data_IF_069148421197
#
_entry.id   IF_069148421197
#
_cell.length_a   1.000
_cell.length_b   1.000
_cell.length_c   1.000
_cell.angle_alpha   90.00
_cell.angle_beta   90.00
_cell.angle_gamma   90.00
#
_symmetry.space_group_name_H-M   'P 1'
#
loop_
_entity.id
_entity.type
_entity.pdbx_description
1 polymer ?
#
# COMPACT_ATOMS: atom_id res chain seq x y z
N UNK A 1 15.96 2.83 6.04
CA UNK A 1 16.34 3.83 4.71
C UNK A 1 15.92 5.01 4.86
N UNK A 2 16.10 6.01 4.69
CA UNK A 2 15.35 7.13 4.58
C UNK A 2 14.30 7.35 3.67
N UNK A 3 13.34 7.91 3.72
CA UNK A 3 12.09 8.05 2.76
C UNK A 3 12.23 9.28 1.94
N UNK A 4 11.85 9.06 0.85
CA UNK A 4 12.57 9.90 -0.05
C UNK A 4 10.61 10.14 -0.91
N UNK A 5 10.63 11.72 -1.27
CA UNK A 5 9.66 12.25 -2.17
C UNK A 5 9.97 11.98 -3.61
N UNK A 6 8.96 11.97 -3.95
CA UNK A 6 9.07 11.36 -5.28
C UNK A 6 9.64 12.49 -5.75
N UNK A 7 9.50 13.75 -5.70
CA UNK A 7 10.13 14.56 -6.42
C UNK A 7 11.66 14.43 -5.84
N UNK A 8 12.46 14.31 -4.63
CA UNK A 8 13.72 14.06 -4.14
C UNK A 8 14.17 12.67 -4.77
N UNK A 9 13.63 12.07 -5.17
CA UNK A 9 13.94 10.70 -5.74
C UNK A 9 14.26 10.91 -7.23
N UNK A 10 13.12 11.54 -8.02
CA UNK A 10 13.77 11.76 -9.48
C UNK A 10 14.53 13.14 -9.38
N UNK A 11 14.36 13.69 -8.78
CA UNK A 11 14.91 15.33 -8.92
C UNK A 11 15.15 16.36 -10.30
N UNK A 12 16.24 16.77 -10.30
CA UNK A 12 16.27 17.63 -11.20
C UNK A 12 16.96 17.33 -13.22
N UNK A 13 16.78 15.80 -12.63
CA UNK A 13 17.72 15.04 -13.81
C UNK A 13 16.57 14.99 -14.88
N UNK A 14 17.13 13.33 -15.56
CA UNK A 14 16.55 13.01 -16.99
C UNK A 14 15.18 12.72 -16.53
N UNK A 15 14.69 12.32 -15.08
CA UNK A 15 13.75 11.88 -14.40
C UNK A 15 12.89 12.57 -14.33
N UNK A 16 13.45 14.10 -14.03
CA UNK A 16 11.92 14.78 -14.15
C UNK A 16 10.82 14.83 -14.59
N UNK A 17 11.01 15.05 -16.67
CA UNK A 17 10.30 14.68 -16.80
C UNK A 17 9.16 13.94 -17.12
N UNK A 18 9.42 12.67 -16.69
CA UNK A 18 8.91 11.39 -16.45
C UNK A 18 8.41 11.33 -15.00
N UNK A 19 8.22 12.28 -14.20
CA UNK A 19 7.20 12.38 -13.34
C UNK A 19 6.09 12.06 -13.29
N UNK A 20 5.42 13.00 -14.23
CA UNK A 20 3.47 13.01 -14.50
C UNK A 20 3.56 11.18 -15.05
N UNK A 21 4.19 10.80 -16.02
CA UNK A 21 3.88 9.78 -16.40
C UNK A 21 4.28 8.10 -15.48
N UNK A 22 4.96 8.52 -14.95
CA UNK A 22 5.54 7.68 -13.70
C UNK A 22 3.94 7.66 -12.61
N UNK A 23 3.46 9.10 -12.33
CA UNK A 23 1.89 8.96 -11.45
C UNK A 23 1.15 8.42 -11.98
N UNK A 24 0.54 8.92 -13.23
CA UNK A 24 -0.32 8.20 -14.37
C UNK A 24 -0.19 6.93 -14.33
N UNK A 25 0.70 6.17 -14.16
CA UNK A 25 0.92 4.85 -14.71
C UNK A 25 1.12 4.14 -13.31
N UNK A 26 0.76 4.62 -12.17
CA UNK A 26 0.77 4.11 -10.89
C UNK A 26 1.76 3.80 -9.97
N UNK A 27 2.98 4.72 -10.70
CA UNK A 27 4.53 4.85 -9.54
C UNK A 27 4.65 5.71 -8.38
N UNK A 28 3.97 6.31 -7.91
CA UNK A 28 3.45 7.04 -7.11
C UNK A 28 4.24 7.55 -6.04
N UNK A 29 5.00 6.11 -4.92
CA UNK A 29 6.01 6.12 -4.20
C UNK A 29 7.41 5.62 -4.18
N UNK A 30 8.49 6.11 -4.08
CA UNK A 30 10.25 5.70 -3.75
C UNK A 30 10.05 4.27 -3.71
N UNK A 31 9.29 3.45 -2.62
CA UNK A 31 9.80 2.53 -2.59
C UNK A 31 9.17 0.94 -3.70
N UNK A 32 8.02 2.27 -4.46
CA UNK A 32 7.56 1.26 -5.76
C UNK A 32 8.35 1.43 -6.85
N UNK A 33 8.87 2.64 -6.88
CA UNK A 33 9.72 2.69 -7.96
C UNK A 33 11.03 2.16 -7.61
N UNK A 34 11.90 2.08 -6.79
CA UNK A 34 13.22 1.14 -6.08
C UNK A 34 12.88 -0.24 -6.66
N UNK A 35 11.83 -1.08 -6.81
CA UNK A 35 11.81 -2.54 -6.99
C UNK A 35 10.93 -2.47 -8.47
N UNK A 36 10.90 -1.44 -9.52
CA UNK A 36 10.41 -1.38 -10.62
C UNK A 36 11.41 -2.10 -11.73
N UNK A 37 11.72 -2.95 -12.32
CA UNK A 37 12.08 -3.71 -12.77
C UNK A 37 12.47 -3.56 -14.25
N UNK A 38 13.41 -4.65 -15.28
CA UNK A 38 14.12 -3.66 -16.59
C UNK A 38 12.95 -3.98 -17.18
N UNK A 39 11.67 -4.71 -17.46
CA UNK A 39 10.67 -4.95 -17.92
C UNK A 39 9.53 -4.01 -17.27
N UNK A 40 9.24 -3.52 -16.68
CA UNK A 40 8.64 -2.52 -16.13
C UNK A 40 9.36 -1.27 -16.91
N UNK A 41 10.51 -1.11 -17.00
CA UNK A 41 10.66 0.19 -17.81
C UNK A 41 11.43 0.16 -18.81
N UNK A 42 11.28 -1.02 -19.67
CA UNK A 42 10.89 -1.10 -21.12
C UNK A 42 9.38 -1.58 -21.75
N UNK A 43 8.55 -1.34 -20.88
CA UNK A 43 6.88 -1.57 -20.96
C UNK A 43 6.64 0.56 -21.10
N UNK A 44 7.49 0.66 -20.15
CA UNK A 44 7.20 2.42 -19.84
C UNK A 44 7.76 3.02 -21.02
N UNK A 45 8.70 2.34 -21.76
CA UNK A 45 9.44 3.15 -23.37
C UNK A 45 10.45 3.80 -22.35
N UNK A 46 10.89 4.07 -21.90
CA UNK A 46 12.44 4.55 -20.88
C UNK A 46 13.30 3.96 -22.16
N UNK A 47 14.17 5.67 -21.65
CA UNK A 47 15.56 5.65 -22.69
C UNK A 47 16.08 4.69 -22.11
N UNK A 48 17.59 4.25 -22.82
CA UNK A 48 18.67 3.80 -21.37
C UNK A 48 19.16 5.01 -20.47
N UNK A 49 19.01 6.13 -20.92
CA UNK A 49 19.51 7.72 -19.70
C UNK A 49 18.78 7.70 -18.80
N UNK A 50 17.14 7.05 -18.93
CA UNK A 50 16.90 7.00 -17.65
C UNK A 50 16.92 5.94 -16.85
N UNK A 51 16.76 4.39 -17.79
CA UNK A 51 17.18 3.37 -16.96
C UNK A 51 18.51 3.69 -16.08
N UNK A 52 19.65 4.21 -16.28
CA UNK A 52 20.66 4.21 -16.02
C UNK A 52 20.77 5.42 -14.34
N UNK A 53 20.03 6.45 -15.12
CA UNK A 53 19.45 7.68 -13.82
C UNK A 53 18.36 6.53 -12.52
N UNK A 54 17.57 5.80 -13.04
CA UNK A 54 16.76 4.78 -12.31
C UNK A 54 17.59 4.41 -10.97
N UNK A 55 18.66 3.44 -11.61
CA UNK A 55 19.33 2.30 -11.34
C UNK A 55 20.46 3.28 -10.24
N UNK A 56 20.89 4.35 -10.61
CA UNK A 56 21.96 5.55 -9.86
C UNK A 56 20.89 5.75 -8.63
N UNK A 57 20.00 6.67 -8.67
CA UNK A 57 18.96 6.90 -7.72
C UNK A 57 18.26 5.46 -6.53
N UNK A 58 18.11 4.88 -7.04
CA UNK A 58 17.75 2.94 -6.22
C UNK A 58 19.31 3.20 -5.46
N UNK A 59 19.97 3.18 -5.69
CA UNK A 59 21.35 2.66 -5.30
C UNK A 59 22.06 4.01 -4.33
N UNK A 60 21.48 5.38 -4.41
CA UNK A 60 21.76 6.08 -3.25
C UNK A 60 20.45 6.37 -2.05
N UNK A 61 21.02 5.68 -1.58
CA UNK A 61 20.17 4.60 -0.25
C UNK A 61 20.07 5.22 0.73
N UNK A 62 20.58 6.50 1.23
CA UNK A 62 20.80 7.75 2.19
C UNK A 62 20.78 9.17 1.38
N UNK A 63 20.28 9.80 1.98
CA UNK A 63 19.79 11.29 1.99
C UNK A 63 21.21 12.17 1.60
N UNK A 64 21.99 11.78 1.99
CA UNK A 64 23.37 12.55 1.73
C UNK A 64 24.15 12.33 0.83
N UNK A 65 23.69 10.38 0.48
CA UNK A 65 23.88 10.55 -1.24
C UNK A 65 23.17 10.52 -2.31
N UNK A 66 21.76 11.21 -1.94
CA UNK A 66 21.00 12.07 -2.94
C UNK A 66 20.79 12.64 -3.54
N UNK A 67 21.76 13.88 -2.88
CA UNK A 67 22.40 15.00 -2.98
C UNK A 67 23.35 15.22 -3.89
N UNK A 68 24.04 13.77 -4.36
CA UNK A 68 25.30 13.92 -5.58
C UNK A 68 24.11 12.94 -6.93
N UNK A 69 22.82 12.86 -6.81
CA UNK A 69 21.87 12.02 -7.93
C UNK A 69 21.86 12.78 -9.29
N UNK A 70 21.62 14.18 -9.04
CA UNK A 70 21.68 14.94 -10.39
C UNK A 70 22.88 15.35 -10.87
N UNK A 71 24.24 15.30 -10.27
CA UNK A 71 25.92 15.39 -10.99
C UNK A 71 25.93 13.70 -11.54
N UNK A 72 25.53 12.76 -10.91
CA UNK A 72 26.12 11.81 -11.05
C UNK A 72 25.50 11.31 -12.25
N UNK A 73 24.12 11.42 -12.70
CA UNK A 73 23.21 11.34 -13.72
C UNK A 73 23.56 12.38 -15.35
N UNK A 74 24.27 13.27 -14.36
CA UNK A 74 24.75 14.70 -15.36
C UNK A 74 25.79 13.80 -16.46
N UNK A 75 26.56 12.94 -15.75
CA UNK A 75 28.09 12.52 -16.33
C UNK A 75 27.95 11.44 -17.25
N UNK A 76 26.52 11.11 -17.67
CA UNK A 76 26.43 10.08 -18.54
C UNK A 76 27.02 8.65 -18.02
N UNK A 77 27.46 8.51 -17.43
CA UNK A 77 27.71 7.13 -16.82
C UNK A 77 26.90 6.26 -16.47
N UNK A 78 26.62 5.26 -16.60
CA UNK A 78 26.24 3.80 -15.81
C UNK A 78 26.55 3.69 -14.07
N UNK A 79 25.77 3.05 -13.37
CA UNK A 79 26.40 2.64 -12.29
C UNK A 79 27.64 2.25 -12.35
N UNK A 80 27.77 0.94 -13.04
CA UNK A 80 29.01 0.30 -12.92
C UNK A 80 30.48 1.16 -13.11
N UNK A 81 30.27 1.86 -14.42
CA UNK A 81 31.14 2.93 -14.26
C UNK A 81 31.42 4.04 -13.39
N UNK A 82 30.31 4.44 -12.56
CA UNK A 82 30.45 5.22 -11.29
C UNK A 82 31.05 4.09 -10.16
N UNK A 83 30.96 3.71 -9.78
CA UNK A 83 31.71 2.78 -8.80
C UNK A 83 32.88 2.34 -9.20
N UNK A 84 33.34 2.66 -10.37
CA UNK A 84 34.78 1.82 -11.07
C UNK A 84 35.75 3.51 -10.59
N UNK A 85 35.31 4.82 -10.55
CA UNK A 85 35.92 6.13 -10.57
C UNK A 85 37.04 6.14 -8.85
N UNK A 86 37.86 6.46 -9.49
CA UNK A 86 39.01 6.55 -8.56
C UNK A 86 38.15 7.72 -6.99
N UNK A 87 38.48 7.24 -5.67
CA UNK A 87 38.33 7.76 -4.33
C UNK A 87 38.33 9.71 -4.55
N UNK A 88 39.78 9.70 -5.22
CA UNK A 88 39.95 11.22 -5.72
C UNK A 88 39.22 11.84 -7.09
N UNK A 89 38.83 10.89 -7.55
CA UNK A 89 37.63 11.84 -8.85
C UNK A 89 36.13 11.95 -8.44
N UNK A 90 35.87 10.84 -7.49
CA UNK A 90 34.65 11.16 -6.94
C UNK A 90 34.41 12.14 -5.89
N UNK A 91 35.67 13.18 -5.27
CA UNK A 91 35.92 13.69 -5.07
C UNK A 91 35.93 15.50 -5.75
N UNK A 92 36.86 15.09 -6.66
CA UNK A 92 37.02 16.90 -7.11
C UNK A 92 35.73 16.69 -8.28
N UNK A 93 35.32 15.28 -8.98
CA UNK A 93 34.39 15.70 -10.26
C UNK A 93 32.99 15.97 -9.84
N UNK A 94 32.82 15.46 -8.89
CA UNK A 94 31.23 14.93 -8.57
C UNK A 94 31.26 15.78 -6.99
N UNK A 95 32.20 16.34 -6.10
CA UNK A 95 31.63 16.78 -4.96
C UNK A 95 32.07 16.24 -4.15
N UNK A 96 32.55 14.98 -3.69
CA UNK A 96 32.04 13.81 -2.92
C UNK A 96 32.68 14.03 -1.61
N UNK A 97 31.73 14.51 -0.14
CA UNK A 97 32.93 14.53 0.67
C UNK A 97 33.36 12.88 1.04
N UNK A 98 34.70 13.04 1.51
CA UNK A 98 35.33 11.53 2.06
C UNK A 98 34.45 10.63 2.43
N UNK A 99 33.89 11.28 3.31
CA UNK A 99 33.17 9.99 4.03
C UNK A 99 31.79 9.46 3.04
N UNK A 100 31.39 10.23 2.57
CA UNK A 100 30.22 10.12 1.40
C UNK A 100 30.77 9.17 0.31
N UNK A 101 31.62 9.46 -0.22
CA UNK A 101 32.87 8.47 -1.03
C UNK A 101 32.66 6.83 -0.63
N UNK A 102 33.05 7.04 0.90
CA UNK A 102 33.69 5.77 1.61
C UNK A 102 31.85 4.59 1.29
N UNK A 103 31.04 5.41 1.57
CA UNK A 103 29.48 4.78 1.54
C UNK A 103 28.98 4.95 0.46
N UNK A 104 29.19 5.67 -0.69
CA UNK A 104 28.72 5.30 -2.03
C UNK A 104 29.68 4.02 -2.69
N UNK A 105 30.90 3.39 -2.45
CA UNK A 105 31.65 2.27 -2.51
C UNK A 105 30.85 1.31 -1.69
N UNK A 106 30.83 0.95 -0.61
CA UNK A 106 30.24 0.24 0.46
C UNK A 106 29.25 -0.49 -0.32
N UNK A 107 29.72 -1.76 -0.87
CA UNK A 107 28.62 -2.76 -1.53
C UNK A 107 27.90 -3.60 0.15
N UNK A 108 28.08 -3.53 0.98
CA UNK A 108 27.12 -4.35 2.12
C UNK A 108 25.54 -3.54 2.19
N UNK A 109 25.35 -2.77 1.92
CA UNK A 109 24.23 -2.15 2.44
C UNK A 109 23.35 -2.38 0.88
N UNK A 110 23.36 -3.22 0.09
CA UNK A 110 22.41 -2.93 -1.24
C UNK A 110 22.22 -4.30 -1.09
N UNK A 111 20.57 -4.93 -0.91
CA UNK A 111 20.13 -5.75 -1.12
C UNK A 111 20.53 -6.62 -2.69
N UNK A 112 21.35 -7.14 -3.30
CA UNK A 112 21.39 -8.29 -4.77
C UNK A 112 22.32 -9.22 -4.18
N UNK A 113 22.06 -9.94 -3.65
CA UNK A 113 22.62 -11.46 -3.91
C UNK A 113 22.95 -11.82 -5.40
N UNK A 114 23.54 -11.87 -6.37
CA UNK A 114 23.63 -12.67 -7.68
C UNK A 114 23.26 -13.93 -7.37
N UNK A 115 21.56 -14.48 -7.80
CA UNK A 115 21.18 -15.78 -8.36
C UNK A 115 22.27 -16.55 -9.18
N UNK A 116 23.15 -17.15 -8.69
CA UNK A 116 24.25 -18.14 -9.33
C UNK A 116 22.94 -19.49 -10.11
N UNK A 117 22.87 -19.15 -11.60
CA UNK A 117 22.49 -20.61 -11.83
C UNK A 117 23.00 -21.67 -11.62
N UNK A 118 22.66 -23.07 -11.87
CA UNK A 118 23.23 -24.39 -11.71
C UNK A 118 23.34 -24.69 -10.52
N UNK A 119 22.01 -26.07 -10.21
CA UNK A 119 22.39 -27.01 -9.48
C UNK A 119 21.37 -27.67 -9.11
N UNK A 120 20.84 -28.81 -10.43
CA UNK A 120 19.66 -29.76 -10.67
C UNK A 120 20.29 -30.83 -9.21
N UNK A 121 19.28 -30.71 -8.39
CA UNK A 121 19.40 -32.50 -8.39
C UNK A 121 17.47 -32.83 -6.89
N UNK A 122 17.08 -33.60 -7.96
CA UNK A 122 16.30 -34.41 -7.57
C UNK A 122 15.38 -34.06 -5.73
N UNK A 123 14.49 -34.68 -5.60
CA UNK A 123 12.78 -34.90 -4.58
C UNK A 123 13.44 -36.01 -4.18
N UNK A 124 13.64 -36.30 -2.56
CA UNK A 124 13.57 -36.92 -1.88
C UNK A 124 12.68 -36.63 -0.67
N UNK A 125 11.56 -38.00 0.08
CA UNK A 125 11.10 -37.92 0.71
C UNK A 125 11.55 -37.74 2.16
N UNK A 126 10.58 -37.74 3.72
CA UNK A 126 10.84 -37.54 4.91
C UNK A 126 11.63 -39.30 5.38
N UNK A 127 12.55 -38.85 6.32
CA UNK A 127 13.18 -40.44 7.33
C UNK A 127 11.85 -41.29 8.00
N UNK A 128 11.47 -42.54 8.06
CA UNK A 128 11.51 -43.34 8.93
C UNK A 128 12.70 -43.67 9.98
N UNK A 129 12.51 -43.98 10.86
CA UNK A 129 13.26 -44.53 12.20
C UNK A 129 14.42 -45.25 12.05
N UNK A 130 16.00 -45.16 13.25
CA UNK A 130 15.99 -46.59 13.59
C UNK A 130 17.34 -45.71 15.03
N UNK A 131 17.41 -46.13 15.67
CA UNK A 131 18.28 -46.55 16.45
C UNK A 131 19.55 -46.86 16.51
N UNK A 132 20.47 -46.63 17.11
CA UNK A 132 21.18 -46.96 17.79
C UNK A 132 22.63 -46.13 18.77
N UNK A 133 23.12 -46.40 19.84
CA UNK A 133 23.60 -45.90 20.84
C UNK A 133 25.43 -46.01 20.18
N UNK A 134 26.11 -44.68 20.87
CA UNK A 134 27.22 -45.09 21.30
C UNK A 134 28.37 -43.95 22.26
N UNK A 135 27.94 -44.06 23.53
CA UNK A 135 29.10 -42.86 24.89
C UNK A 135 30.42 -42.33 24.11
N UNK A 136 30.45 -41.18 25.04
CA UNK A 136 31.45 -40.49 25.01
C UNK A 136 32.58 -40.05 24.61
N UNK A 137 32.76 -38.47 25.03
CA UNK A 137 33.34 -37.59 25.95
C UNK A 137 33.06 -36.08 26.22
N UNK A 138 33.45 -35.95 27.08
CA UNK A 138 33.33 -33.99 27.66
C UNK A 138 34.74 -33.34 27.35
N UNK A 139 33.92 -31.98 26.85
CA UNK A 139 34.53 -30.74 27.60
C UNK A 139 34.45 -29.43 27.04
N UNK A 140 33.38 -27.91 27.48
CA UNK A 140 33.97 -27.04 27.42
C UNK A 140 33.00 -25.95 27.10
N UNK A 141 32.49 -25.43 28.60
CA UNK A 141 31.45 -24.32 28.69
C UNK A 141 31.91 -23.03 27.99
N UNK A 142 31.14 -22.31 27.59
CA UNK A 142 30.47 -21.19 27.98
C UNK A 142 29.40 -20.37 27.28
N UNK A 143 28.96 -19.76 27.94
CA UNK A 143 27.80 -18.88 28.38
C UNK A 143 27.43 -18.32 27.28
N UNK A 144 25.96 -18.41 26.89
CA UNK A 144 25.26 -18.37 26.07
C UNK A 144 23.75 -17.28 26.12
N UNK A 145 23.88 -15.75 26.80
CA UNK A 145 22.44 -14.88 26.94
C UNK A 145 22.16 -14.99 25.43
N UNK A 146 20.44 -15.48 25.47
CA UNK A 146 19.61 -14.79 24.40
C UNK A 146 19.27 -13.52 24.34
N UNK A 147 19.33 -12.74 23.16
CA UNK A 147 18.86 -11.37 23.54
C UNK A 147 17.62 -11.69 22.57
N UNK A 148 16.55 -11.35 22.87
CA UNK A 148 15.29 -11.03 21.62
C UNK A 148 15.53 -9.44 21.31
N UNK A 149 15.62 -9.04 20.29
CA UNK A 149 15.76 -7.80 19.44
C UNK A 149 13.99 -7.32 19.24
N UNK A 150 13.76 -6.90 19.87
CA UNK A 150 12.31 -6.04 19.48
C UNK A 150 12.39 -4.68 18.79
N UNK A 151 12.83 -4.39 17.22
CA UNK A 151 13.14 -3.24 16.61
C UNK A 151 11.92 -2.56 16.82
N UNK A 152 11.72 -1.46 18.03
CA UNK A 152 11.02 -0.29 18.04
C UNK A 152 11.48 0.54 16.90
N UNK A 153 10.69 0.83 16.06
CA UNK A 153 11.10 2.42 15.19
C UNK A 153 10.31 3.28 15.86
N UNK A 154 10.58 4.79 16.10
CA UNK A 154 10.51 5.61 16.60
C UNK A 154 9.51 6.19 15.88
N UNK A 155 7.99 6.78 16.06
CA UNK A 155 7.31 7.43 15.59
C UNK A 155 7.27 9.00 14.97
N UNK A 156 8.51 9.44 15.64
CA UNK A 156 8.72 10.75 15.53
C UNK A 156 9.45 11.00 13.95
N UNK A 157 10.31 10.52 13.33
CA UNK A 157 10.58 10.58 12.01
C UNK A 157 9.52 10.49 10.86
N UNK A 158 8.21 10.10 11.19
CA UNK A 158 7.10 10.20 10.07
C UNK A 158 6.30 12.30 10.55
N UNK A 159 6.38 11.79 11.81
CA UNK A 159 5.64 13.50 11.75
C UNK A 159 6.23 14.26 10.88
N UNK A 160 7.07 14.54 10.77
CA UNK A 160 8.21 15.91 9.81
C UNK A 160 7.70 15.86 8.40
N UNK A 161 7.57 14.87 8.21
CA UNK A 161 7.60 14.43 6.83
C UNK A 161 6.38 14.85 6.06
N UNK A 162 4.86 14.43 7.03
CA UNK A 162 3.77 14.67 6.41
C UNK A 162 3.49 15.96 6.12
N UNK A 163 3.89 16.69 7.00
CA UNK A 163 4.29 18.32 7.24
C UNK A 163 4.00 19.09 5.99
N UNK A 164 4.94 18.52 5.37
CA UNK A 164 5.61 19.38 3.87
C UNK A 164 4.64 19.02 2.54
N UNK A 165 4.12 17.87 2.71
CA UNK A 165 3.36 17.27 1.96
C UNK A 165 1.90 17.80 2.30
N UNK A 166 1.28 17.55 3.14
CA UNK A 166 0.37 18.22 3.32
C UNK A 166 0.23 19.44 3.06
N UNK A 167 1.45 20.63 3.00
CA UNK A 167 1.73 22.02 2.77
C UNK A 167 1.67 22.21 0.85
N UNK A 168 2.19 20.98 0.21
CA UNK A 168 2.17 21.30 -1.33
C UNK A 168 0.95 20.44 -1.67
N UNK A 169 -0.07 19.63 -0.98
CA UNK A 169 -0.99 19.15 -1.61
C UNK A 169 -2.57 20.73 -1.29
N UNK A 170 -2.31 21.46 -0.07
CA UNK A 170 -3.16 22.26 -0.33
C UNK A 170 -3.26 23.27 -0.88
N UNK A 171 -2.22 23.24 -2.02
CA UNK A 171 -1.76 24.62 -3.18
C UNK A 171 -2.88 24.01 -4.13
N UNK A 172 -3.42 22.63 -4.67
CA UNK A 172 -4.29 22.39 -5.44
C UNK A 172 -5.68 22.80 -4.99
N UNK A 173 -5.92 24.04 -4.53
CA UNK A 173 -7.24 25.21 -4.05
C UNK A 173 -8.28 24.00 -4.72
N UNK A 174 -9.16 23.32 -3.45
CA UNK A 174 -10.49 23.04 -3.95
C UNK A 174 -11.12 24.28 -3.46
N UNK A 175 -12.26 24.64 -4.38
CA UNK A 175 -12.23 26.54 -4.33
C UNK A 175 -13.75 26.29 -2.91
N UNK A 176 -13.85 27.40 -2.10
CA UNK A 176 -14.91 27.54 -1.18
C UNK A 176 -16.17 27.33 -2.03
N UNK A 177 -17.01 26.07 -0.80
CA UNK A 177 -18.37 25.69 -0.88
C UNK A 177 -18.86 24.61 -1.82
N UNK A 178 -18.15 23.59 -1.95
CA UNK A 178 -18.57 22.51 -2.33
C UNK A 178 -18.57 20.83 -1.44
N UNK A 179 -19.66 19.88 -1.83
CA UNK A 179 -19.59 18.37 -1.36
C UNK A 179 -18.91 17.98 -1.80
N UNK A 180 -17.88 17.32 -1.31
CA UNK A 180 -17.34 15.85 -1.88
C UNK A 180 -18.53 15.01 -2.70
N UNK A 181 -18.38 14.68 -3.72
CA UNK A 181 -19.18 13.79 -4.69
C UNK A 181 -18.21 12.96 -5.58
N UNK A 182 -16.78 12.58 -5.55
CA UNK A 182 -15.89 11.90 -6.54
C UNK A 182 -16.35 10.97 -6.39
N UNK A 183 -16.82 9.80 -6.92
CA UNK A 183 -16.01 8.39 -7.55
C UNK A 183 -14.84 9.26 -8.03
N UNK A 184 -13.38 8.27 -7.27
CA UNK A 184 -12.27 8.02 -8.09
C UNK A 184 -12.12 6.66 -8.29
N UNK A 185 -11.56 6.17 -9.50
CA UNK A 185 -10.98 4.97 -9.81
C UNK A 185 -9.45 5.61 -10.42
N UNK A 186 -8.71 4.74 -10.62
CA UNK A 186 -7.57 4.40 -11.26
C UNK A 186 -7.54 4.91 -12.71
N UNK A 187 -8.96 6.00 -13.30
CA UNK A 187 -8.97 6.23 -15.18
C UNK A 187 -9.63 5.11 -15.40
N UNK A 188 -10.02 5.78 -16.68
CA UNK A 188 -11.16 4.42 -17.16
C UNK A 188 -10.20 3.33 -17.75
N UNK A 189 -10.75 2.34 -17.49
CA UNK A 189 -10.37 1.53 -17.92
C UNK A 189 -10.49 0.74 -19.25
N UNK A 190 -9.33 0.09 -20.28
CA UNK A 190 -9.20 0.31 -21.54
C UNK A 190 -9.85 -0.85 -22.55
N UNK A 191 -10.88 -0.98 -23.02
CA UNK A 191 -10.64 -2.31 -23.86
C UNK A 191 -10.15 -3.15 -24.16
N UNK A 192 -9.95 -4.49 -24.12
CA UNK A 192 -8.60 -5.12 -23.54
C UNK A 192 -9.23 -6.60 -25.14
N UNK A 193 -7.84 -6.99 -25.42
CA UNK A 193 -7.99 -7.25 -26.40
C UNK A 193 -8.09 -7.01 -27.77
N UNK A 194 -7.74 -5.96 -28.51
CA UNK A 194 -8.12 -5.45 -29.27
C UNK A 194 -8.96 -4.68 -29.61
N UNK A 195 -10.14 -4.55 -28.31
CA UNK A 195 -11.36 -4.40 -28.25
C UNK A 195 -12.42 -5.46 -28.14
N UNK A 196 -12.06 -6.52 -28.38
CA UNK A 196 -13.22 -7.69 -28.10
C UNK A 196 -13.35 -8.21 -26.43
N UNK A 197 -12.85 -7.39 -25.91
CA UNK A 197 -12.90 -7.39 -24.44
C UNK A 197 -13.67 -5.90 -23.76
N UNK A 198 -14.66 -5.37 -23.63
CA UNK A 198 -15.63 -4.09 -23.62
C UNK A 198 -14.56 -3.93 -22.22
N UNK A 199 -14.94 -2.81 -21.84
CA UNK A 199 -14.33 -1.78 -21.07
C UNK A 199 -15.32 -2.45 -19.44
N UNK A 200 -15.12 -2.49 -18.20
CA UNK A 200 -16.31 -2.83 -17.38
C UNK A 200 -17.41 -1.62 -17.27
N UNK A 201 -18.54 -1.36 -16.78
CA UNK A 201 -19.52 -0.01 -16.95
C UNK A 201 -18.39 0.72 -15.80
N UNK A 202 -18.40 1.80 -16.58
CA UNK A 202 -18.20 3.09 -15.29
C UNK A 202 -19.29 3.68 -14.44
N UNK A 203 -19.37 3.69 -13.55
CA UNK A 203 -19.79 4.19 -11.85
C UNK A 203 -19.04 5.69 -12.19
N UNK A 204 -19.83 6.61 -12.87
CA UNK A 204 -19.38 7.90 -12.32
C UNK A 204 -20.09 8.92 -11.38
N UNK A 205 -21.21 8.27 -10.58
CA UNK A 205 -21.74 8.76 -9.34
C UNK A 205 -21.97 7.78 -8.35
N UNK A 206 -21.75 8.63 -6.74
CA UNK A 206 -21.19 8.08 -6.10
C UNK A 206 -22.61 7.36 -5.18
N UNK A 207 -22.35 6.24 -4.37
CA UNK A 207 -23.69 5.51 -4.53
C UNK A 207 -24.52 6.38 -3.23
N UNK A 208 -25.80 6.45 -3.41
CA UNK A 208 -26.40 6.87 -2.67
C UNK A 208 -26.47 6.43 -1.28
N UNK A 209 -25.91 7.37 -0.37
CA UNK A 209 -26.26 6.65 1.23
C UNK A 209 -27.03 6.01 1.13
N UNK A 210 -28.49 6.08 1.29
CA UNK A 210 -29.68 4.75 1.19
C UNK A 210 -29.23 3.54 1.16
N UNK A 211 -28.22 3.45 -0.04
CA UNK A 211 -27.76 1.96 -0.33
C UNK A 211 -26.67 1.02 0.55
N UNK A 212 -25.89 2.00 1.54
CA UNK A 212 -25.21 1.66 2.37
C UNK A 212 -25.42 1.07 3.92
N UNK A 213 -26.92 2.33 4.22
CA UNK A 213 -27.19 2.39 5.51
C UNK A 213 -27.72 1.89 6.27
N UNK A 214 -28.47 0.49 5.18
CA UNK A 214 -29.30 -0.51 6.11
C UNK A 214 -28.40 -1.95 5.12
N UNK A 215 -27.34 -1.80 4.95
CA UNK A 215 -27.01 -3.12 4.51
C UNK A 215 -26.30 -3.76 6.23
N UNK A 216 -26.95 -5.47 5.95
CA UNK A 216 -26.71 -6.17 7.24
C UNK A 216 -25.09 -6.71 7.13
N UNK A 217 -24.12 -6.43 8.01
CA UNK A 217 -23.38 -7.21 8.18
C UNK A 217 -22.62 -7.89 9.63
N UNK A 218 -21.72 -8.83 9.54
CA UNK A 218 -21.78 -9.37 10.98
C UNK A 218 -19.98 -9.27 11.14
N UNK A 219 -19.80 -8.73 12.23
CA UNK A 219 -18.54 -8.77 12.75
C UNK A 219 -17.48 -9.73 13.04
N UNK A 220 -16.42 -10.43 12.71
CA UNK A 220 -15.78 -11.44 12.31
C UNK A 220 -14.37 -11.55 13.40
N UNK A 221 -14.20 -10.46 13.32
CA UNK A 221 -13.05 -9.97 14.17
C UNK A 221 -12.65 -8.70 15.38
N UNK A 222 -12.24 -8.46 16.17
CA UNK A 222 -12.42 -7.49 17.13
C UNK A 222 -11.35 -6.67 16.42
N UNK A 223 -11.41 -5.11 17.05
CA UNK A 223 -9.93 -4.49 16.81
C UNK A 223 -9.10 -5.68 18.11
N UNK A 224 -7.84 -5.74 16.81
CA UNK A 224 -6.29 -6.68 17.83
C UNK A 224 -6.12 -5.59 19.21
N UNK A 225 -6.79 -6.51 20.28
CA UNK A 225 -5.36 -6.84 21.81
C UNK A 225 -4.04 -7.49 21.96
N UNK A 226 -3.20 -7.82 22.23
CA UNK A 226 -2.37 -8.56 22.78
C UNK A 226 -3.32 -9.90 23.65
N UNK A 227 -3.78 -10.75 23.11
CA UNK A 227 -4.41 -11.95 24.01
C UNK A 227 -5.87 -12.21 23.52
N UNK A 228 -5.98 -11.14 22.45
CA UNK A 228 -7.79 -11.41 21.88
C UNK A 228 -7.67 -12.25 20.68
N UNK A 229 -6.88 -13.44 20.79
CA UNK A 229 -6.82 -14.31 19.56
C UNK A 229 -8.21 -15.38 19.83
N UNK A 230 -8.21 -15.48 20.97
CA UNK A 230 -9.49 -16.91 21.53
C UNK A 230 -10.44 -16.25 20.54
N UNK A 231 -10.84 -15.00 21.00
CA UNK A 231 -11.84 -14.71 20.29
C UNK A 231 -12.62 -14.87 18.92
N UNK A 232 -12.11 -15.24 17.95
CA UNK A 232 -11.96 -15.14 16.64
C UNK A 232 -12.97 -16.59 16.29
N UNK A 233 -13.29 -17.60 17.23
CA UNK A 233 -14.14 -18.35 17.29
C UNK A 233 -15.67 -18.05 17.01
N UNK A 234 -15.97 -16.68 17.40
CA UNK A 234 -17.16 -16.34 17.86
C UNK A 234 -17.67 -15.08 16.57
N UNK A 235 -18.10 -15.48 15.66
CA UNK A 235 -19.46 -14.19 14.96
C UNK A 235 -20.24 -13.58 15.46
N UNK A 236 -20.05 -12.15 15.82
CA UNK A 236 -20.99 -11.28 16.45
C UNK A 236 -22.03 -11.88 15.65
N UNK A 237 -23.41 -11.28 16.45
CA UNK A 237 -24.91 -10.95 15.59
C UNK A 237 -24.64 -9.94 14.52
N UNK A 238 -25.61 -10.10 13.53
CA UNK A 238 -26.35 -9.66 12.61
C UNK A 238 -26.29 -8.07 12.77
N UNK A 239 -25.79 -6.86 12.51
CA UNK A 239 -26.38 -5.86 12.84
C UNK A 239 -26.19 -4.81 11.20
N UNK A 240 -26.76 -3.46 11.51
CA UNK A 240 -26.75 -2.45 10.83
C UNK A 240 -25.83 -2.03 10.22
N UNK A 241 -25.28 -1.85 8.78
CA UNK A 241 -23.47 -0.99 8.60
C UNK A 241 -23.83 0.24 8.97
N UNK A 242 -24.94 1.03 9.07
CA UNK A 242 -25.05 2.58 9.78
C UNK A 242 -24.44 2.67 11.17
N UNK A 243 -24.54 1.19 12.26
CA UNK A 243 -24.10 1.25 13.31
C UNK A 243 -22.53 1.84 13.26
N UNK A 244 -21.76 1.37 11.96
CA UNK A 244 -19.89 1.54 12.65
C UNK A 244 -19.58 2.76 12.07
N UNK A 245 -20.74 4.29 12.09
CA UNK A 245 -20.47 5.76 11.52
C UNK A 245 -21.03 6.30 12.02
N UNK A 246 -22.15 5.87 12.95
CA UNK A 246 -22.99 6.73 13.79
C UNK A 246 -22.30 7.38 14.52
N UNK A 247 -20.99 7.19 15.53
CA UNK A 247 -20.44 8.22 16.45
C UNK A 247 -19.52 8.84 15.59
N UNK A 248 -18.67 8.38 14.56
CA UNK A 248 -17.34 8.47 14.39
C UNK A 248 -17.05 8.15 12.58
N UNK A 249 -16.47 8.89 11.99
CA UNK A 249 -16.38 8.67 10.33
C UNK A 249 -16.07 7.96 10.42
N UNK A 250 -15.96 6.77 8.96
CA UNK A 250 -15.25 4.96 9.19
C UNK A 250 -14.90 5.28 7.65
N UNK A 251 -13.47 4.87 7.63
CA UNK A 251 -12.88 4.16 5.87
C UNK A 251 -13.59 2.71 6.02
N UNK A 252 -14.27 2.02 5.27
CA UNK A 252 -14.48 0.77 4.90
C UNK A 252 -13.76 0.23 3.53
N UNK A 253 -13.11 -0.54 3.64
CA UNK A 253 -12.36 -1.25 2.60
C UNK A 253 -12.66 -2.57 2.24
N UNK A 254 -13.29 -2.50 1.23
CA UNK A 254 -14.10 -3.93 0.89
C UNK A 254 -13.08 -4.66 0.20
N UNK A 255 -12.57 -5.57 0.40
CA UNK A 255 -11.60 -6.16 0.29
C UNK A 255 -11.83 -7.57 -0.20
N UNK A 256 -11.89 -8.00 -1.77
CA UNK A 256 -11.80 -9.07 -2.85
C UNK A 256 -11.82 -10.53 -2.19
N UNK A 257 -10.17 -10.36 -1.49
CA UNK A 257 -9.81 -11.80 -1.17
C UNK A 257 -8.75 -11.88 -0.54
N UNK A 258 -9.04 -12.28 1.16
CA UNK A 258 -7.95 -11.59 2.53
C UNK A 258 -6.89 -13.08 1.76
N UNK A 259 -6.56 -13.98 1.15
CA UNK A 259 -6.04 -14.53 0.74
C UNK A 259 -4.92 -14.12 -0.50
N UNK A 260 -5.24 -12.87 -1.58
CA UNK A 260 -4.79 -11.96 -2.43
C UNK A 260 -3.49 -11.26 -2.11
N UNK A 261 -2.39 -11.13 -2.92
CA UNK A 261 -1.34 -10.50 -2.51
C UNK A 261 -1.40 -9.14 -2.69
N UNK A 262 -2.50 -8.70 -3.95
CA UNK A 262 -2.57 -7.12 -3.99
C UNK A 262 -3.55 -6.77 -2.80
N UNK A 263 -4.40 -7.91 -2.30
CA UNK A 263 -5.40 -7.15 -1.56
C UNK A 263 -4.68 -7.19 0.77
N UNK A 264 -3.79 -8.10 0.04
CA UNK A 264 -3.14 -7.53 1.87
C UNK A 264 -1.95 -6.92 2.06
N UNK A 265 -1.58 -6.27 0.34
CA UNK A 265 -0.81 -4.89 0.48
C UNK A 265 -1.37 -4.15 0.61
N UNK A 266 -2.56 -3.85 -0.51
CA UNK A 266 -3.36 -2.24 0.04
C UNK A 266 -4.21 -2.38 1.47
N UNK A 267 -4.19 -3.53 2.27
CA UNK A 267 -4.63 -3.68 3.81
C UNK A 267 -3.88 -3.18 4.52
N UNK A 268 -2.37 -3.86 4.39
CA UNK A 268 -1.31 -3.19 4.99
C UNK A 268 -0.82 -2.41 5.07
N UNK A 269 -1.14 -1.22 3.82
CA UNK A 269 -0.47 -0.20 4.12
C UNK A 269 -1.49 0.80 4.58
N UNK A 270 -2.98 0.71 4.44
CA UNK A 270 -3.86 1.37 4.74
C UNK A 270 -3.78 1.50 6.22
N UNK A 271 -3.82 -0.21 6.99
CA UNK A 271 -3.24 -0.24 8.70
C UNK A 271 -2.25 -0.13 8.97
N UNK A 272 -0.92 0.15 8.49
CA UNK A 272 0.00 0.38 9.18
C UNK A 272 0.12 2.01 9.16
N UNK A 273 -1.07 3.22 8.80
CA UNK A 273 -1.39 4.50 9.17
C UNK A 273 -2.69 4.30 9.51
N UNK A 274 -3.15 3.74 10.54
CA UNK A 274 -3.92 3.51 11.96
C UNK A 274 -3.71 4.91 12.34
N UNK A 275 -2.63 4.97 13.01
CA UNK A 275 -2.27 6.05 14.07
C UNK A 275 -2.79 7.46 13.93
N UNK A 276 -2.81 7.68 12.01
CA UNK A 276 -3.14 9.06 11.30
C UNK A 276 -4.52 8.88 11.50
N UNK A 277 -5.39 7.94 11.15
CA UNK A 277 -6.64 7.91 10.99
C UNK A 277 -7.49 8.24 12.57
N UNK A 278 -6.79 7.46 13.81
CA UNK A 278 -7.22 7.44 14.60
C UNK A 278 -6.95 9.03 15.71
N UNK A 279 -5.97 9.54 15.12
CA UNK A 279 -5.66 11.17 15.48
C UNK A 279 -6.64 12.17 14.80
N UNK A 280 -7.33 11.10 13.53
CA UNK A 280 -8.12 12.21 13.20
C UNK A 280 -9.86 11.56 13.61
N UNK A 281 -10.07 10.69 14.51
CA UNK A 281 -11.22 10.16 14.47
C UNK A 281 -11.80 9.35 14.18
N UNK A 282 -11.11 9.20 12.84
CA UNK A 282 -11.60 8.25 12.42
C UNK A 282 -11.30 6.41 11.87
N UNK A 283 -12.51 5.76 12.24
CA UNK A 283 -12.58 4.09 12.16
C UNK A 283 -12.48 3.27 11.19
N UNK A 284 -11.45 2.80 10.84
CA UNK A 284 -11.05 1.37 9.81
C UNK A 284 -11.99 0.34 9.88
N UNK A 285 -12.63 -0.47 8.86
CA UNK A 285 -13.29 -1.14 8.99
C UNK A 285 -12.59 -2.03 7.47
N UNK A 286 -12.56 -3.49 7.52
CA UNK A 286 -12.32 -4.40 6.53
C UNK A 286 -13.46 -4.99 6.33
N UNK A 287 -14.25 -5.01 5.13
CA UNK A 287 -15.09 -6.42 4.44
C UNK A 287 -15.06 -6.84 3.82
N UNK A 288 -15.54 -7.93 3.80
CA UNK A 288 -15.71 -9.27 2.74
C UNK A 288 -16.96 -9.48 2.89
N UNK A 289 -17.07 -10.23 1.91
CA UNK A 289 -17.74 -11.03 1.11
C UNK A 289 -18.38 -12.48 1.11
N UNK A 290 -16.97 -12.82 0.79
CA UNK A 290 -16.89 -14.43 1.19
C UNK A 290 -15.84 -14.78 2.59
N UNK A 291 -16.61 -15.32 3.53
CA UNK A 291 -16.37 -15.94 4.98
C UNK A 291 -15.67 -17.53 4.64
N UNK A 292 -14.01 -17.16 4.66
CA UNK A 292 -13.15 -18.17 4.35
C UNK A 292 -12.41 -18.55 6.01
N UNK A 293 -12.75 -19.23 7.04
CA UNK A 293 -12.07 -19.18 8.43
C UNK A 293 -10.43 -19.36 8.22
N UNK A 294 -10.12 -19.70 7.86
CA UNK A 294 -8.56 -20.12 7.67
C UNK A 294 -7.82 -18.69 7.03
N UNK A 295 -8.51 -17.85 6.43
CA UNK A 295 -8.06 -16.84 5.18
C UNK A 295 -8.38 -16.08 6.43
N UNK A 296 -9.76 -15.68 7.10
CA UNK A 296 -9.31 -14.52 8.13
C UNK A 296 -8.50 -14.69 9.26
N UNK A 297 -8.25 -15.86 9.44
CA UNK A 297 -7.01 -16.22 10.95
C UNK A 297 -5.71 -15.73 9.95
N UNK A 298 -5.29 -15.86 8.60
CA UNK A 298 -4.12 -15.69 8.20
C UNK A 298 -4.30 -14.24 7.74
N UNK A 299 -5.06 -13.62 7.28
CA UNK A 299 -5.41 -12.31 6.98
C UNK A 299 -5.31 -11.07 8.68
N UNK A 300 -6.24 -11.41 9.58
CA UNK A 300 -6.05 -11.09 10.80
C UNK A 300 -5.20 -11.48 12.02
N UNK A 301 -4.25 -10.99 12.52
CA UNK A 301 -4.06 -9.62 12.90
C UNK A 301 -2.79 -9.04 11.74
N UNK A 302 -2.68 -9.71 11.12
CA UNK A 302 -1.01 -9.86 10.64
C UNK A 302 -1.23 -8.61 9.26
N UNK A 303 -2.02 -8.53 8.44
CA UNK A 303 -2.34 -7.54 7.48
C UNK A 303 -3.62 -6.05 7.76
N UNK A 304 -4.32 -6.66 8.97
CA UNK A 304 -4.83 -6.01 9.22
C UNK A 304 -5.33 -6.22 10.67
N UNK A 305 -5.50 -5.25 11.92
CA UNK A 305 -5.52 -5.11 13.09
C UNK A 305 -6.71 -5.23 13.33
N UNK A 306 -7.93 -4.77 12.35
CA UNK A 306 -8.90 -3.71 13.05
C UNK A 306 -10.09 -4.71 12.87
N UNK A 307 -11.51 -4.17 13.01
CA UNK A 307 -12.76 -4.88 12.97
C UNK A 307 -12.69 -5.49 11.31
N UNK A 308 -12.74 -6.85 11.22
CA UNK A 308 -13.42 -7.51 9.98
C UNK A 308 -15.00 -8.01 10.25
N UNK A 309 -15.31 -7.27 8.72
CA UNK A 309 -17.14 -7.45 8.62
C UNK A 309 -17.02 -8.31 7.68
N UNK A 310 -18.59 -9.23 7.44
CA UNK A 310 -19.08 -10.18 6.60
C UNK A 310 -20.19 -9.90 5.95
N UNK A 311 -19.93 -8.99 4.69
CA UNK A 311 -21.16 -8.72 4.08
C UNK A 311 -21.74 -9.59 3.33
N UNK A 312 -22.57 -10.78 3.52
CA UNK A 312 -23.31 -11.86 3.35
C UNK A 312 -23.93 -11.33 1.66
N UNK A 313 -24.47 -10.69 1.65
CA UNK A 313 -25.44 -9.82 0.75
C UNK A 313 -24.53 -9.48 -0.47
N UNK A 314 -22.95 -9.12 0.07
CA UNK A 314 -22.31 -8.30 -0.91
C UNK A 314 -22.69 -6.92 -1.35
N UNK A 315 -23.70 -6.64 -1.06
CA UNK A 315 -24.19 -5.16 -0.44
C UNK A 315 -23.00 -3.89 -0.70
N UNK A 316 -22.13 -4.16 -0.05
CA UNK A 316 -20.97 -3.13 -0.36
C UNK A 316 -20.70 -3.28 -1.46
N UNK A 317 -20.48 -4.58 -1.94
CA UNK A 317 -19.78 -4.88 -3.32
C UNK A 317 -20.69 -4.50 -4.02
N UNK A 318 -21.61 -4.67 -4.27
CA UNK A 318 -22.91 -4.19 -5.44
C UNK A 318 -23.10 -2.38 -5.20
N UNK A 319 -23.07 -1.47 -3.85
CA UNK A 319 -22.51 -0.47 -4.26
C UNK A 319 -21.81 0.24 -4.76
N UNK A 320 -20.79 -0.18 -5.09
CA UNK A 320 -19.68 0.35 -5.40
C UNK A 320 -19.72 0.11 -6.93
N UNK A 321 -20.80 -1.07 -7.66
CA UNK A 321 -20.95 -1.50 -8.68
C UNK A 321 -22.78 -0.39 -9.27
N UNK A 322 -23.04 0.42 -8.33
CA UNK A 322 -23.95 0.68 -8.50
C UNK A 322 -25.79 -0.25 -9.09
N UNK A 323 -25.73 -1.18 -7.62
CA UNK A 323 -26.18 -2.65 -7.60
C UNK A 323 -25.89 -3.46 -8.27
N UNK A 324 -24.80 -3.63 -9.28
CA UNK A 324 -24.24 -4.83 -9.45
C UNK A 324 -23.03 -5.03 -9.03
N UNK A 325 -22.25 -6.38 -9.21
CA UNK A 325 -21.34 -7.06 -8.80
C UNK A 325 -20.55 -6.52 -9.98
N UNK A 326 -19.35 -5.73 -9.81
CA UNK A 326 -18.13 -5.53 -10.62
C UNK A 326 -16.99 -6.62 -10.96
N UNK A 327 -16.99 -7.42 -11.57
CA UNK A 327 -16.05 -8.97 -11.44
C UNK A 327 -15.81 -8.42 -13.49
N UNK A 328 -14.62 -9.01 -13.04
CA UNK A 328 -13.35 -9.47 -14.61
C UNK A 328 -13.43 -11.47 -14.27
N UNK A 329 -13.29 -11.73 -15.83
CA UNK A 329 -12.60 -13.28 -15.85
C UNK A 329 -11.11 -13.04 -15.19
N UNK A 330 -10.60 -14.24 -14.54
CA UNK A 330 -9.20 -14.29 -14.22
C UNK A 330 -8.60 -14.21 -15.71
N UNK A 331 -8.19 -14.73 -16.99
CA UNK A 331 -7.81 -14.83 -17.96
C UNK A 331 -7.97 -12.86 -18.89
N UNK A 332 -9.00 -12.64 -19.02
CA UNK A 332 -9.44 -11.22 -19.11
C UNK A 332 -9.37 -9.77 -18.33
N UNK A 333 -9.35 -10.02 -17.07
CA UNK A 333 -8.95 -9.55 -16.22
C UNK A 333 -7.38 -9.07 -15.69
N UNK A 334 -6.73 -10.00 -15.39
CA UNK A 334 -5.54 -10.58 -15.16
C UNK A 334 -4.65 -10.26 -16.30
N UNK A 335 -4.54 -12.05 -16.97
CA UNK A 335 -3.53 -12.59 -18.17
C UNK A 335 -3.59 -11.24 -19.27
N UNK A 336 -4.34 -10.76 -19.85
CA UNK A 336 -4.86 -9.96 -20.55
C UNK A 336 -4.57 -8.33 -20.30
N UNK A 337 -4.38 -8.43 -19.40
CA UNK A 337 -4.72 -6.33 -18.50
C UNK A 337 -3.09 -6.22 -18.12
N UNK A 338 -2.34 -5.33 -18.86
CA UNK A 338 -1.62 -5.03 -18.33
C UNK A 338 -1.30 -4.30 -16.98
N UNK A 339 -2.11 -3.60 -16.69
CA UNK A 339 -2.17 -2.68 -15.52
C UNK A 339 -2.74 -3.58 -14.24
N UNK A 340 -3.48 -4.52 -14.81
CA UNK A 340 -3.12 -5.80 -13.38
C UNK A 340 -1.84 -6.37 -13.05
N UNK A 341 -1.25 -6.52 -14.41
CA UNK A 341 0.47 -7.55 -14.21
C UNK A 341 0.81 -6.03 -13.50
N UNK A 342 0.91 -5.25 -13.55
CA UNK A 342 1.68 -4.01 -12.73
C UNK A 342 1.07 -3.75 -11.58
N UNK A 343 0.20 -3.93 -11.16
CA UNK A 343 -0.38 -4.02 -9.79
C UNK A 343 -0.46 -5.33 -9.03
N UNK A 344 0.12 -6.32 -9.66
CA UNK A 344 0.28 -7.12 -9.19
C UNK A 344 1.90 -7.39 -8.67
N UNK A 345 2.56 -7.20 -9.81
CA UNK A 345 4.22 -6.67 -9.61
C UNK A 345 4.30 -5.82 -8.01
N UNK A 346 3.74 -4.79 -8.09
CA UNK A 346 3.88 -4.01 -7.34
C UNK A 346 3.31 -4.55 -5.77
N UNK A 347 2.63 -5.21 -6.12
CA UNK A 347 1.88 -6.02 -4.29
C UNK A 347 3.05 -7.25 -4.18
N UNK A 348 3.90 -7.73 -5.39
CA UNK A 348 4.69 -9.08 -5.32
C UNK A 348 5.97 -8.01 -4.48
N UNK A 349 6.69 -7.05 -4.43
CA UNK A 349 7.46 -6.76 -4.16
C UNK A 349 7.70 -6.04 -2.91
N UNK A 350 6.37 -6.45 -1.86
CA UNK A 350 6.23 -5.99 -0.63
C UNK A 350 6.92 -7.44 0.41
N UNK A 351 6.77 -8.54 -0.44
CA UNK A 351 7.39 -9.58 0.08
C UNK A 351 6.30 -9.94 0.82
N UNK A 352 5.47 -10.30 0.40
CA UNK A 352 4.00 -10.48 0.78
C UNK A 352 3.22 -11.78 0.87
N UNK A 353 3.02 -12.87 1.74
CA UNK A 353 2.60 -14.24 1.61
C UNK A 353 1.25 -14.36 0.81
N UNK A 354 0.41 -14.88 -0.25
CA UNK A 354 -0.25 -14.94 -0.67
C UNK A 354 -0.74 -16.36 -1.44
N UNK A 355 -2.35 -16.92 -1.71
CA UNK A 355 -3.08 -17.86 -1.79
C UNK A 355 -3.86 -17.36 -3.07
N UNK A 356 -4.82 -19.04 -3.52
CA UNK A 356 -5.77 -18.19 -4.34
C UNK A 356 -7.08 -18.89 -4.06
N UNK A 357 -7.29 -18.90 -2.55
CA UNK A 357 -8.39 -19.60 -2.02
C UNK A 357 -9.80 -18.77 -1.97
N UNK A 358 -10.75 -18.71 -2.56
CA UNK A 358 -12.02 -18.48 -2.60
C UNK A 358 -12.29 -17.69 -3.93
N UNK A 359 -13.42 -16.83 -4.13
CA UNK A 359 -14.14 -16.01 -4.91
C UNK A 359 -12.51 -14.87 -5.53
N UNK A 360 -12.21 -15.25 -6.19
CA UNK A 360 -10.96 -14.50 -6.89
C UNK A 360 -11.67 -13.04 -8.14
N UNK A 361 -12.95 -13.08 -9.06
CA UNK A 361 -13.43 -12.27 -9.90
C UNK A 361 -14.18 -10.83 -9.67
N UNK A 362 -14.34 -10.53 -8.35
CA UNK A 362 -15.24 -9.59 -7.71
C UNK A 362 -14.47 -8.93 -6.95
N UNK A 363 -14.65 -7.29 -8.07
CA UNK A 363 -13.80 -6.18 -7.64
C UNK A 363 -13.96 -5.81 -5.95
N UNK A 364 -13.04 -5.44 -5.67
CA UNK A 364 -12.74 -4.24 -4.33
C UNK A 364 -13.44 -2.73 -4.57
N UNK A 365 -12.96 -2.48 -3.64
CA UNK A 365 -13.05 -0.58 -3.34
C UNK A 365 -13.04 -0.13 -2.03
N UNK A 366 -13.14 1.17 -2.09
CA UNK A 366 -13.33 2.05 -0.65
C UNK A 366 -14.04 3.04 -0.45
N UNK A 367 -14.60 3.29 0.50
CA UNK A 367 -15.70 3.96 0.90
C UNK A 367 -14.98 4.78 2.34
N UNK A 368 -15.59 6.20 2.45
CA UNK A 368 -15.38 6.69 3.42
C UNK A 368 -16.40 7.73 4.01
N UNK A 369 -16.85 7.48 4.46
CA UNK A 369 -18.30 7.88 5.37
C UNK A 369 -18.30 8.59 6.66
N UNK A 370 -18.54 9.75 6.54
CA UNK A 370 -19.10 11.08 7.11
C UNK A 370 -20.10 10.42 8.89
N UNK A 371 -20.06 10.76 9.79
CA UNK A 371 -20.73 10.48 11.00
C UNK A 371 -22.17 10.92 10.85
N UNK A 372 -23.08 9.67 11.70
CA UNK A 372 -24.57 10.06 11.29
C UNK A 372 -24.67 9.62 10.10
N UNK A 373 -25.67 10.59 9.73
CA UNK A 373 -26.50 10.44 8.34
C UNK A 373 -25.90 11.69 7.37
N UNK A 374 -24.42 12.28 7.57
CA UNK A 374 -23.79 13.07 6.54
C UNK A 374 -23.32 12.55 5.53
N UNK A 375 -23.54 11.01 5.20
CA UNK A 375 -23.24 10.66 3.67
C UNK A 375 -21.95 10.32 3.89
N UNK A 376 -21.66 9.55 1.82
CA UNK A 376 -20.48 9.13 1.59
C UNK A 376 -20.07 10.70 1.40
N UNK A 377 -18.29 10.93 1.47
CA UNK A 377 -17.67 11.75 1.47
C UNK A 377 -17.06 11.18 0.70
N UNK A 378 -16.77 9.92 0.48
CA UNK A 378 -15.72 9.59 -0.73
C UNK A 378 -15.71 8.11 -1.40
N UNK A 379 -16.06 8.06 -2.26
CA UNK A 379 -15.92 6.22 -3.29
C UNK A 379 -14.96 6.18 -3.88
N UNK A 380 -13.75 4.68 -3.80
CA UNK A 380 -12.79 4.28 -4.86
C UNK A 380 -13.57 3.64 -5.32
N UNK A 381 -13.31 3.07 -6.78
CA UNK A 381 -13.81 1.83 -6.92
C UNK A 381 -12.87 1.04 -7.73
N UNK A 382 -12.28 -0.22 -7.80
CA UNK A 382 -11.15 -1.03 -8.32
C UNK A 382 -12.09 -1.11 -10.15
N UNK A 383 -11.20 -0.77 -10.90
CA UNK A 383 -11.75 -1.02 -12.62
C UNK A 383 -10.95 -2.54 -12.70
N UNK A 384 -9.48 -2.19 -12.40
CA UNK A 384 -8.20 -3.27 -12.85
C UNK A 384 -8.13 -4.35 -11.47
N UNK A 385 -7.91 -5.19 -11.54
CA UNK A 385 -7.56 -5.67 -10.37
C UNK A 385 -6.17 -5.24 -9.60
N UNK A 386 -6.28 -4.74 -8.26
CA UNK A 386 -4.85 -4.68 -7.69
C UNK A 386 -5.10 -2.69 -7.81
N UNK A 387 -6.21 -2.02 -8.24
CA UNK A 387 -6.08 -1.05 -8.37
C UNK A 387 -6.49 -0.46 -6.44
N UNK A 388 -5.81 0.37 -6.17
CA UNK A 388 -6.04 0.80 -4.74
C UNK A 388 -6.15 2.27 -5.00
N UNK A 389 -7.17 2.46 -3.89
CA UNK A 389 -7.36 4.21 -3.66
C UNK A 389 -5.79 5.07 -3.43
N UNK A 390 -5.85 6.33 -3.68
CA UNK A 390 -4.86 6.55 -3.32
C UNK A 390 -4.93 6.95 -2.10
N UNK A 391 -3.58 6.88 -1.28
CA UNK A 391 -3.59 7.20 -0.14
C UNK A 391 -3.38 8.72 0.40
N UNK A 392 -3.34 9.52 -0.49
CA UNK A 392 -3.09 10.36 -0.33
C UNK A 392 -4.49 11.29 -0.31
N UNK A 393 -4.97 11.20 -0.98
CA UNK A 393 -6.77 11.45 -1.29
C UNK A 393 -7.40 11.21 -0.17
N UNK A 394 -7.07 9.95 0.31
CA UNK A 394 -8.02 9.15 1.65
C UNK A 394 -7.81 9.67 2.63
N UNK A 395 -6.36 10.16 2.96
CA UNK A 395 -5.99 10.89 4.03
C UNK A 395 -6.61 12.60 4.27
N UNK A 396 -6.91 13.26 2.65
CA UNK A 396 -6.88 14.52 2.86
C UNK A 396 -8.47 14.72 3.01
N UNK A 397 -9.70 13.86 2.50
CA UNK A 397 -11.05 13.75 2.72
C UNK A 397 -11.05 13.54 4.54
N UNK A 398 -10.35 12.40 4.67
CA UNK A 398 -10.25 12.23 6.59
C UNK A 398 -10.31 13.36 7.06
N UNK A 399 -9.15 14.42 6.83
CA UNK A 399 -8.79 15.61 7.35
C UNK A 399 -9.49 16.21 7.44
N UNK A 400 -10.46 16.54 6.06
CA UNK A 400 -11.29 17.65 5.59
C UNK A 400 -12.48 17.46 7.26
N UNK A 401 -13.21 16.08 7.04
CA UNK A 401 -14.27 14.83 8.18
C UNK A 401 -13.98 15.97 9.76
N UNK A 402 -12.59 15.85 9.49
CA UNK A 402 -12.13 16.07 11.04
C UNK A 402 -12.63 18.05 11.16
N UNK A 403 -11.93 18.46 10.43
CA UNK A 403 -12.44 19.94 10.60
C UNK A 403 -13.60 20.32 10.71
N UNK A 404 -14.20 19.68 9.69
CA UNK A 404 -16.13 20.11 9.96
C UNK A 404 -16.37 20.01 11.12
N UNK A 405 -16.22 18.94 11.85
CA UNK A 405 -16.68 18.72 13.14
C UNK A 405 -16.37 19.40 14.35
N UNK A 406 -14.88 19.82 13.96
CA UNK A 406 -14.60 20.91 15.43
C UNK A 406 -15.33 22.38 14.80
N UNK A 407 -15.18 23.13 13.66
CA UNK A 407 -16.40 24.33 13.57
C UNK A 407 -17.61 23.85 14.04
N UNK A 408 -18.24 22.96 13.38
CA UNK A 408 -19.71 22.65 13.93
C UNK A 408 -19.47 22.41 15.81
N UNK A 409 -18.59 21.79 16.41
CA UNK A 409 -18.70 22.00 17.71
C UNK A 409 -18.37 23.13 18.52
N UNK A 410 -17.46 24.40 17.44
CA UNK A 410 -17.17 25.18 18.33
C UNK A 410 -18.60 26.32 18.09
N UNK A 411 -19.53 26.15 16.97
CA UNK A 411 -20.65 27.04 16.66
C UNK A 411 -21.93 26.70 17.49
N UNK A 412 -21.80 25.67 18.27
CA UNK A 412 -22.62 25.03 19.14
C UNK A 412 -22.01 26.01 19.78
N UNK A 413 -21.17 25.73 20.80
CA UNK A 413 -20.71 26.15 22.10
C UNK A 413 -20.92 27.94 22.07
N UNK A 414 -20.37 28.53 20.97
CA UNK A 414 -20.80 29.93 21.14
C UNK A 414 -22.56 30.01 21.29
N UNK A 415 -23.15 29.17 20.22
CA UNK A 415 -24.82 29.86 20.50
C UNK A 415 -25.50 29.64 21.94
N UNK A 416 -24.46 28.77 22.72
CA UNK A 416 -24.78 28.10 24.29
C UNK A 416 -24.30 29.68 25.10
N UNK A 417 -22.96 29.66 24.90
CA UNK A 417 -22.85 30.93 25.84
C UNK A 417 -23.76 32.71 25.36
N UNK A 418 -24.38 32.74 24.69
CA UNK A 418 -25.47 33.88 24.35
C UNK A 418 -26.84 33.84 24.80
N UNK A 419 -26.88 32.60 25.04
CA UNK A 419 -28.29 32.17 25.59
C UNK A 419 -28.30 31.73 27.27
#
# INVERSE_FOLDING_TARGET
MASFSMEDFVGNGVLKELLPKLLEEGWDDVPTLKIMDAEDMDEMNLTRRQKDAFEIRTYLHDRALMNYGDRLEASGKGLPELLAISNADLASQYGMKRGHVARFLDRTTACTEPVNKSEVFSIRKPPTTSRSDSLIKSFGSTTSRKMASVSRYSAATMMTYDKSIEQSLADFKIKDGHVFKGVISAGPAEPRACGCIAAPPVVDQVAPYATIENITVQKLTPEYKIGMERLLKTKGPPMKASELWRDKPAVILCIRRPGCIMCRAEAHQLYARKPLFDAMGVQLYAVLHEHIESEVQDFWPRYWGGVVLFDRGMDFFKALGGGNLLKDKFISGFLFNPRAIANYRRAKSLGLDQNFTGEGEIKGGLFIVGRKRSGIAYQFVERNFGDWAPMAEVIEICRELQNQQQEQGESIKSSQDYA
#
